data_IF_827827340831
#
_entry.id   IF_827827340831
#
_cell.length_a   1.000
_cell.length_b   1.000
_cell.length_c   1.000
_cell.angle_alpha   90.00
_cell.angle_beta   90.00
_cell.angle_gamma   90.00
#
_symmetry.space_group_name_H-M   'P 1'
#
loop_
_entity.id
_entity.type
_entity.pdbx_description
1 polymer ?
#
# COMPACT_ATOMS: atom_id res chain seq x y z
N UNK A 1 -12.52 7.72 12.90
CA UNK A 1 -12.40 7.98 11.74
C UNK A 1 -14.17 8.42 11.03
N UNK A 2 -14.34 9.37 10.35
CA UNK A 2 -15.70 9.72 9.86
C UNK A 2 -16.26 8.34 9.17
N UNK A 3 -17.88 8.03 8.83
CA UNK A 3 -17.90 7.30 8.07
C UNK A 3 -17.52 7.35 6.16
N UNK A 4 -17.50 8.64 5.80
CA UNK A 4 -17.42 8.89 4.90
C UNK A 4 -15.98 8.75 4.60
N UNK A 5 -14.90 9.28 5.74
CA UNK A 5 -13.53 8.96 4.94
C UNK A 5 -13.23 7.16 5.13
N UNK A 6 -14.06 6.36 6.07
CA UNK A 6 -14.23 5.29 5.99
C UNK A 6 -14.69 4.20 4.17
N UNK A 7 -15.53 4.75 4.30
CA UNK A 7 -15.83 4.43 2.76
C UNK A 7 -14.95 4.74 1.48
N UNK A 8 -14.16 6.05 1.65
CA UNK A 8 -13.38 6.29 0.63
C UNK A 8 -12.24 5.64 0.51
N UNK A 9 -11.64 5.05 1.73
CA UNK A 9 -10.41 4.44 1.75
C UNK A 9 -10.72 3.02 0.82
N UNK A 10 -11.91 2.32 1.73
CA UNK A 10 -12.44 1.23 0.98
C UNK A 10 -12.81 1.16 -0.33
N UNK A 11 -13.13 1.83 -1.05
CA UNK A 11 -13.28 2.32 -2.35
C UNK A 11 -12.24 2.03 -2.77
N UNK A 12 -11.14 3.08 -2.52
CA UNK A 12 -9.57 3.20 -3.05
C UNK A 12 -8.97 1.69 -2.51
N UNK A 13 -9.19 1.17 -1.98
CA UNK A 13 -8.39 -0.40 -1.80
C UNK A 13 -9.14 -1.11 -2.59
N UNK A 14 -10.37 -1.47 -3.34
CA UNK A 14 -10.70 -2.15 -4.14
C UNK A 14 -10.20 -1.65 -5.43
N UNK A 15 -10.10 0.01 -5.95
CA UNK A 15 -9.84 -0.05 -7.44
C UNK A 15 -8.18 0.01 -7.34
N UNK A 16 -7.50 0.13 -6.29
CA UNK A 16 -5.87 -0.56 -6.27
C UNK A 16 -6.17 -2.46 -6.78
N UNK A 17 -7.24 -2.76 -6.01
CA UNK A 17 -6.82 -4.22 -6.04
C UNK A 17 -7.29 -4.82 -7.13
N UNK A 18 -8.08 -3.62 -8.28
CA UNK A 18 -8.74 -4.68 -9.83
C UNK A 18 -7.54 -4.24 -10.32
N UNK A 19 -6.71 -2.83 -10.12
CA UNK A 19 -5.44 -2.21 -10.80
C UNK A 19 -4.40 -3.35 -10.45
N UNK A 20 -3.97 -3.82 -9.60
CA UNK A 20 -2.81 -5.26 -9.78
C UNK A 20 -3.39 -6.24 -10.23
N UNK A 21 -4.80 -6.85 -10.42
CA UNK A 21 -5.48 -7.87 -11.11
C UNK A 21 -5.33 -7.71 -12.39
N UNK A 22 -5.34 -6.54 -13.00
CA UNK A 22 -5.31 -5.98 -14.15
C UNK A 22 -3.94 -6.00 -15.00
N UNK A 23 -2.83 -5.42 -13.98
CA UNK A 23 -1.09 -5.37 -14.24
C UNK A 23 -0.82 -6.64 -14.45
N UNK A 24 -1.12 -7.57 -13.44
CA UNK A 24 -0.45 -9.44 -13.14
C UNK A 24 -0.79 -9.86 -14.30
N UNK A 25 -2.22 -9.58 -14.77
CA UNK A 25 -2.42 -11.14 -16.06
C UNK A 25 -2.20 -10.29 -17.54
N UNK A 26 -2.42 -9.25 -17.46
CA UNK A 26 -2.02 -8.58 -19.06
C UNK A 26 -1.10 -8.40 -19.67
N UNK A 27 0.10 -7.86 -18.97
CA UNK A 27 1.34 -7.60 -19.13
C UNK A 27 2.66 -8.63 -19.28
N UNK A 28 3.51 -8.75 -19.99
CA UNK A 28 4.29 -9.83 -20.17
C UNK A 28 5.60 -9.47 -19.76
N UNK A 29 5.87 -7.76 -19.49
CA UNK A 29 7.10 -7.46 -18.89
C UNK A 29 7.13 -7.46 -17.34
N UNK A 30 7.43 -8.60 -16.99
CA UNK A 30 7.61 -9.09 -15.39
C UNK A 30 8.35 -8.11 -14.69
N UNK A 31 9.45 -7.66 -14.64
CA UNK A 31 10.05 -6.78 -14.05
C UNK A 31 9.55 -5.44 -13.63
N UNK A 32 9.16 -4.20 -14.30
CA UNK A 32 8.79 -3.41 -14.58
C UNK A 32 7.49 -3.52 -13.56
N UNK A 33 6.54 -4.03 -14.13
CA UNK A 33 5.17 -4.56 -13.29
C UNK A 33 5.18 -5.36 -11.87
N UNK A 34 6.12 -5.99 -11.65
CA UNK A 34 6.44 -6.29 -11.16
C UNK A 34 6.44 -5.52 -9.98
N UNK A 35 7.63 -4.51 -9.95
CA UNK A 35 8.09 -3.13 -9.69
C UNK A 35 6.48 -2.30 -9.03
N UNK A 36 5.97 -2.06 -9.80
CA UNK A 36 4.85 -1.12 -9.71
C UNK A 36 4.16 -1.54 -8.37
N UNK A 37 3.29 -3.10 -8.95
CA UNK A 37 2.49 -3.85 -8.01
C UNK A 37 3.04 -4.22 -6.51
N UNK A 38 4.41 -3.96 -6.72
CA UNK A 38 4.98 -4.29 -4.92
C UNK A 38 4.89 -2.56 -4.36
N UNK A 39 5.16 -1.63 -5.33
CA UNK A 39 4.64 -0.15 -4.44
C UNK A 39 3.24 -0.08 -4.31
N UNK A 40 2.31 -0.82 -5.20
CA UNK A 40 0.57 -0.33 -5.02
C UNK A 40 0.18 -1.16 -3.67
N UNK A 41 1.22 -2.42 -3.56
CA UNK A 41 0.91 -3.32 -2.55
C UNK A 41 1.34 -2.33 -0.69
N UNK A 42 2.37 -1.90 -1.17
CA UNK A 42 2.92 -1.14 0.02
C UNK A 42 2.13 0.07 0.05
N UNK A 43 1.66 1.05 -0.55
CA UNK A 43 0.27 1.81 -0.44
C UNK A 43 -0.72 1.51 -0.08
N UNK A 44 -0.99 0.50 -0.46
CA UNK A 44 -2.47 -0.31 0.26
C UNK A 44 -2.64 -0.59 2.16
N UNK A 45 -0.84 -0.98 2.16
CA UNK A 45 -0.37 -1.23 3.51
C UNK A 45 -0.41 -0.30 4.43
N UNK A 46 0.02 0.88 3.85
CA UNK A 46 0.05 2.51 4.50
C UNK A 46 -1.60 2.73 4.40
N UNK A 47 -2.38 2.75 3.34
CA UNK A 47 -3.48 2.94 3.55
C UNK A 47 -4.51 2.48 4.72
N UNK A 48 -4.77 1.05 4.40
CA UNK A 48 -4.82 0.32 5.96
C UNK A 48 -4.67 0.36 7.50
N UNK A 49 -2.92 0.89 7.36
CA UNK A 49 -2.64 1.27 8.82
C UNK A 49 -3.03 2.83 9.12
N UNK A 50 -2.68 3.57 8.44
CA UNK A 50 -3.10 4.67 8.51
C UNK A 50 -4.60 4.77 9.10
N UNK A 51 -5.81 4.38 7.78
CA UNK A 51 -6.54 4.90 8.22
C UNK A 51 -7.69 3.87 9.11
N UNK A 52 -7.34 2.52 9.18
CA UNK A 52 -8.25 0.96 9.85
C UNK A 52 -7.46 1.05 10.56
N UNK A 53 -6.25 0.93 11.24
CA UNK A 53 -5.22 1.03 12.79
C UNK A 53 -5.18 2.41 13.16
N UNK A 54 -5.49 3.48 12.65
CA UNK A 54 -5.66 4.46 13.22
C UNK A 54 -4.09 5.38 13.35
N UNK A 55 -3.22 4.48 12.75
CA UNK A 55 -1.95 5.29 13.24
C UNK A 55 -1.96 6.86 12.83
N UNK A 56 -2.57 7.27 12.22
CA UNK A 56 -2.91 8.80 12.23
C UNK A 56 -2.81 9.50 13.50
N UNK A 57 -3.76 8.77 14.45
CA UNK A 57 -3.60 9.35 16.13
C UNK A 57 -2.14 8.84 16.43
N UNK A 58 -1.90 8.02 16.42
CA UNK A 58 -0.36 7.20 16.70
C UNK A 58 0.21 8.59 17.32
N UNK A 59 1.42 8.34 17.88
CA UNK A 59 2.61 9.33 18.36
C UNK A 59 3.54 9.30 16.90
N UNK A 60 4.08 10.55 16.54
CA UNK A 60 5.19 10.51 15.22
C UNK A 60 6.12 9.32 15.66
N UNK A 61 6.33 8.51 16.57
CA UNK A 61 7.31 7.80 16.40
C UNK A 61 6.80 6.73 16.04
N UNK A 62 5.70 5.95 16.19
CA UNK A 62 5.01 4.71 15.26
C UNK A 62 5.07 5.05 13.95
N UNK A 63 4.51 6.12 13.81
CA UNK A 63 3.95 6.21 11.97
C UNK A 63 5.39 6.81 11.70
N UNK A 64 6.41 7.10 12.43
CA UNK A 64 7.67 6.96 11.45
C UNK A 64 8.48 5.80 11.44
N UNK A 65 8.39 4.28 12.25
CA UNK A 65 8.48 3.18 12.46
C UNK A 65 7.84 2.88 11.07
N UNK A 66 6.27 2.76 11.24
CA UNK A 66 5.83 2.12 9.81
C UNK A 66 5.78 2.48 8.75
N UNK A 67 6.42 4.06 8.50
CA UNK A 67 6.92 4.41 7.19
C UNK A 67 8.45 3.91 6.76
N UNK A 68 9.06 3.98 7.98
CA UNK A 68 10.84 3.75 7.42
C UNK A 68 10.30 1.51 7.32
N UNK A 69 9.60 1.25 8.13
CA UNK A 69 9.61 -0.65 8.26
C UNK A 69 9.09 -0.47 6.41
N UNK A 70 7.73 -0.10 5.66
CA UNK A 70 7.63 0.22 4.54
C UNK A 70 8.82 -0.03 3.29
N UNK A 71 9.32 1.18 4.00
CA UNK A 71 10.37 1.66 2.83
C UNK A 71 11.25 0.19 2.75
N UNK A 72 12.03 -0.24 3.87
CA UNK A 72 12.72 -0.64 4.01
C UNK A 72 12.79 -2.50 3.12
N UNK A 73 11.31 -2.61 3.73
CA UNK A 73 10.70 -3.61 2.99
C UNK A 73 11.00 -3.81 1.40
N UNK A 74 10.04 -2.58 0.90
CA UNK A 74 10.44 -2.46 -0.47
C UNK A 74 11.88 -2.75 -1.01
N UNK A 75 12.78 -2.47 -0.48
CA UNK A 75 14.17 -1.91 -1.09
C UNK A 75 14.36 -3.59 -0.50
N UNK A 76 14.05 -4.21 0.81
CA UNK A 76 14.58 -5.56 0.46
C UNK A 76 14.32 -6.49 -0.71
N UNK A 77 12.91 -6.25 -1.25
CA UNK A 77 12.37 -6.87 -2.75
C UNK A 77 12.45 -6.41 -3.80
N UNK A 78 13.39 -5.38 -3.64
CA UNK A 78 13.98 -5.21 -4.72
C UNK A 78 15.27 -5.61 -5.28
N UNK A 79 15.86 -5.64 -4.68
CA UNK A 79 17.77 -6.15 -4.42
C UNK A 79 17.43 -7.71 -4.18
N UNK A 80 16.18 -8.68 -3.86
CA UNK A 80 16.15 -9.83 -3.84
C UNK A 80 15.79 -10.15 -5.37
#
# INVERSE_FOLDING_TARGET
>A
MTLKKLIVTWIILLLLTIVIVVLSNHFSEKQLFTTIILFISVGKFLLIAFYFLELYKAHSFWKLAVILFSLFFVLTLLFI
#
